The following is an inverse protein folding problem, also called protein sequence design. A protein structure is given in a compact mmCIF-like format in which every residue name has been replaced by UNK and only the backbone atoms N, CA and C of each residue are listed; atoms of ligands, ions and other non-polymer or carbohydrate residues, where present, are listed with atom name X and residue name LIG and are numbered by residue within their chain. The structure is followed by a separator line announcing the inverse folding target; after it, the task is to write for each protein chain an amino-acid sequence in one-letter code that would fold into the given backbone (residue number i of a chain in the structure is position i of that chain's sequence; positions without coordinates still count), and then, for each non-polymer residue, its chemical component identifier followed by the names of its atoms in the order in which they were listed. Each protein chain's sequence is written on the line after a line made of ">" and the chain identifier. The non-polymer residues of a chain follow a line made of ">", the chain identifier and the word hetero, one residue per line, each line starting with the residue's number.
data_IF_840919019346
#
_entry.id   IF_840919019346
#
_cell.length_a   1.000
_cell.length_b   1.000
_cell.length_c   1.000
_cell.angle_alpha   90.00
_cell.angle_beta   90.00
_cell.angle_gamma   90.00
#
_symmetry.space_group_name_H-M   'P 1'
#
loop_
_entity.id
_entity.type
_entity.pdbx_description
1 polymer ?
#
# COMPACT_ATOMS: atom_id res chain seq x y z
N UNK A 1 41.46 20.65 -41.00
CA UNK A 1 40.03 19.66 -41.53
C UNK A 1 39.37 19.65 -39.29
N UNK A 2 38.13 20.67 -39.52
CA UNK A 2 37.60 20.13 -38.35
C UNK A 2 36.95 19.26 -38.06
N UNK A 3 37.16 18.28 -36.71
CA UNK A 3 36.07 17.37 -36.83
C UNK A 3 34.97 17.50 -35.91
N UNK A 4 33.50 17.43 -36.46
CA UNK A 4 32.84 17.58 -35.58
C UNK A 4 32.42 16.10 -35.08
N UNK A 5 32.04 16.18 -33.94
CA UNK A 5 31.69 15.22 -33.56
C UNK A 5 30.27 15.57 -32.21
N UNK A 6 29.54 14.93 -33.20
CA UNK A 6 28.30 14.62 -32.73
C UNK A 6 28.14 13.73 -31.39
N UNK A 7 27.50 14.88 -30.15
CA UNK A 7 26.86 13.72 -29.27
C UNK A 7 25.51 13.31 -29.20
N UNK A 8 25.29 12.34 -29.44
CA UNK A 8 23.78 11.95 -29.24
C UNK A 8 23.57 11.78 -27.50
N UNK A 9 22.96 12.88 -27.42
CA UNK A 9 21.50 12.57 -26.40
C UNK A 9 21.16 11.00 -25.53
N UNK A 10 21.33 10.69 -25.08
CA UNK A 10 20.93 9.44 -24.39
C UNK A 10 19.65 9.99 -23.49
N UNK A 11 18.21 10.13 -24.12
CA UNK A 11 17.46 10.34 -23.06
C UNK A 11 16.87 9.15 -22.47
N UNK A 12 17.24 8.95 -21.18
CA UNK A 12 16.65 7.82 -20.31
C UNK A 12 15.43 7.93 -20.02
N UNK A 13 14.04 7.54 -20.69
CA UNK A 13 13.00 7.56 -20.68
C UNK A 13 12.28 7.13 -18.78
N UNK A 14 12.45 7.77 -18.00
CA UNK A 14 11.57 7.68 -16.88
C UNK A 14 10.08 7.28 -17.17
N UNK A 15 10.02 5.89 -17.36
CA UNK A 15 8.38 5.91 -17.30
C UNK A 15 7.64 6.04 -15.70
N UNK A 16 6.32 6.36 -15.84
CA UNK A 16 6.01 6.74 -14.53
C UNK A 16 5.99 5.42 -13.79
N UNK A 17 6.58 5.74 -12.77
CA UNK A 17 6.63 4.54 -11.33
C UNK A 17 5.17 4.93 -10.85
N UNK A 18 4.22 3.69 -10.84
CA UNK A 18 3.02 3.93 -10.27
C UNK A 18 3.71 3.71 -8.54
N UNK A 19 3.44 4.53 -7.98
CA UNK A 19 3.93 5.10 -6.58
C UNK A 19 2.42 4.37 -5.62
N UNK A 20 2.40 3.70 -4.91
CA UNK A 20 1.88 3.22 -3.86
C UNK A 20 1.09 4.84 -3.48
N UNK A 21 -0.08 4.48 -2.49
CA UNK A 21 -1.22 5.64 -2.42
C UNK A 21 -1.37 5.45 -0.78
N UNK A 22 -1.48 6.55 -0.30
CA UNK A 22 -2.43 6.22 1.14
C UNK A 22 -3.52 6.96 1.08
N UNK A 23 -5.02 6.87 0.87
CA UNK A 23 -6.12 7.28 1.00
C UNK A 23 -7.37 6.77 1.76
N UNK A 24 -7.98 7.26 1.83
CA UNK A 24 -9.40 7.31 3.03
C UNK A 24 -9.88 6.54 2.79
N UNK A 25 -10.81 6.10 3.91
CA UNK A 25 -11.71 4.49 3.53
C UNK A 25 -13.56 5.15 3.32
N UNK A 26 -13.68 6.26 2.79
CA UNK A 26 -15.17 6.82 2.41
C UNK A 26 -15.18 6.59 0.85
N UNK A 27 -13.81 5.51 0.42
CA UNK A 27 -14.56 5.77 -0.56
C UNK A 27 -14.77 3.92 -1.37
N UNK A 28 -15.76 3.54 -2.28
CA UNK A 28 -16.52 2.13 -2.16
C UNK A 28 -15.31 0.76 -2.43
N UNK A 29 -14.05 0.95 -2.83
CA UNK A 29 -13.12 -0.06 -2.51
C UNK A 29 -12.92 -0.46 -1.01
N UNK A 30 -13.44 0.37 -0.27
CA UNK A 30 -13.20 0.21 1.64
C UNK A 30 -14.88 -0.44 2.26
N UNK A 31 -15.51 -0.88 1.43
CA UNK A 31 -17.22 -1.09 1.51
C UNK A 31 -16.24 -2.78 2.02
N UNK A 32 -17.48 -3.52 2.97
CA UNK A 32 -16.90 -4.57 3.64
C UNK A 32 -17.45 -5.70 2.70
N UNK A 33 -18.68 -5.83 1.63
CA UNK A 33 -18.48 -6.52 0.82
C UNK A 33 -17.47 -6.83 -0.63
N UNK A 34 -16.20 -6.29 -0.16
CA UNK A 34 -14.98 -6.23 -1.20
C UNK A 34 -13.65 -7.00 0.21
N UNK A 35 -14.08 -7.26 1.29
CA UNK A 35 -13.32 -8.30 1.92
C UNK A 35 -13.39 -9.51 1.33
N UNK A 36 -11.86 -9.68 1.59
CA UNK A 36 -11.15 -10.95 0.78
C UNK A 36 -11.02 -11.81 1.61
N UNK A 37 -11.96 -12.70 1.77
CA UNK A 37 -12.53 -14.16 2.71
C UNK A 37 -11.57 -14.85 2.45
N UNK A 38 -10.58 -14.86 1.74
CA UNK A 38 -9.70 -16.05 1.47
C UNK A 38 -8.36 -15.78 2.40
N UNK A 39 -7.78 -14.84 2.84
CA UNK A 39 -6.75 -13.76 3.74
C UNK A 39 -7.25 -12.79 4.22
N UNK A 40 -7.86 -12.92 4.94
CA UNK A 40 -8.86 -11.50 5.20
C UNK A 40 -8.43 -10.63 6.28
N UNK A 41 -7.62 -11.43 7.38
CA UNK A 41 -7.00 -10.11 8.39
C UNK A 41 -5.32 -10.59 8.80
N UNK A 42 -4.31 -9.53 9.01
CA UNK A 42 -3.87 -9.69 9.98
C UNK A 42 -3.63 -8.76 11.18
N UNK A 43 -2.93 -8.72 12.02
CA UNK A 43 -2.86 -8.01 13.50
C UNK A 43 -1.39 -7.80 14.06
N UNK A 44 -1.50 -6.51 14.16
CA UNK A 44 0.17 -6.34 15.09
C UNK A 44 -0.05 -5.00 16.02
N UNK A 45 0.89 -4.80 16.91
CA UNK A 45 0.69 -3.95 18.20
C UNK A 45 -0.63 -4.71 19.39
N UNK A 46 -0.15 -5.73 19.55
CA UNK A 46 -0.58 -6.54 20.31
C UNK A 46 -2.35 -6.59 19.91
N UNK A 47 -2.89 -6.00 18.35
CA UNK A 47 -4.11 -6.44 18.25
C UNK A 47 -4.71 -5.02 17.49
N UNK A 48 -4.20 -3.90 18.07
CA UNK A 48 -4.28 -2.48 17.99
C UNK A 48 -4.06 -1.52 16.48
N UNK A 49 -3.51 -2.82 15.56
CA UNK A 49 -3.60 -2.29 14.62
C UNK A 49 -3.87 -3.41 13.69
N UNK A 50 -4.50 -3.62 12.59
CA UNK A 50 -5.64 -4.66 11.37
C UNK A 50 -5.39 -4.03 10.77
N UNK A 51 -4.73 -5.37 9.27
CA UNK A 51 -5.09 -4.97 8.42
C UNK A 51 -6.07 -5.80 7.58
N UNK A 52 -7.20 -5.50 6.90
CA UNK A 52 -7.92 -5.87 6.20
C UNK A 52 -7.45 -6.37 4.68
N UNK A 53 -7.74 -7.44 4.34
CA UNK A 53 -7.42 -7.54 2.55
C UNK A 53 -8.63 -7.44 2.09
N UNK A 54 -8.63 -6.27 0.60
CA UNK A 54 -9.64 -5.99 -0.18
C UNK A 54 -9.67 -6.70 -1.28
N UNK A 55 -10.83 -7.59 -1.95
CA UNK A 55 -10.60 -7.95 -3.31
C UNK A 55 -11.79 -7.23 -4.02
N UNK A 56 -11.69 -6.04 -4.74
CA UNK A 56 -12.89 -5.12 -5.51
C UNK A 56 -13.51 -5.50 -6.46
N UNK A 57 -13.12 -7.21 -7.37
CA UNK A 57 -13.29 -7.94 -8.21
C UNK A 57 -12.47 -7.40 -9.34
N UNK A 58 -13.16 -5.89 -9.64
CA UNK A 58 -12.68 -4.98 -10.95
C UNK A 58 -12.01 -4.22 -10.19
N UNK A 59 -10.99 -3.49 -10.83
CA UNK A 59 -10.03 -4.35 -12.49
C UNK A 59 -9.33 -5.58 -12.07
N UNK A 60 -9.34 -6.72 -12.96
CA UNK A 60 -9.37 -8.15 -11.99
C UNK A 60 -7.98 -8.11 -12.03
N UNK A 61 -6.92 -7.30 -12.48
CA UNK A 61 -5.82 -7.19 -12.81
C UNK A 61 -5.13 -6.50 -11.20
N UNK A 62 -6.29 -5.45 -10.75
CA UNK A 62 -5.15 -4.66 -10.37
C UNK A 62 -6.76 -4.68 -9.06
N UNK A 63 -6.97 -5.58 -8.48
CA UNK A 63 -8.64 -5.91 -7.46
C UNK A 63 -8.21 -5.73 -5.79
N UNK A 64 -6.99 -5.69 -5.37
CA UNK A 64 -6.27 -6.17 -4.00
C UNK A 64 -6.02 -4.55 -3.34
N UNK A 65 -6.52 -4.50 -2.37
CA UNK A 65 -6.38 -3.15 -1.83
C UNK A 65 -6.12 -3.37 0.07
N UNK A 66 -5.37 -2.70 0.53
CA UNK A 66 -5.07 -3.31 2.04
C UNK A 66 -5.53 -2.55 2.76
N UNK A 67 -6.72 -1.92 3.67
CA UNK A 67 -7.74 -1.38 4.69
C UNK A 67 -6.58 -1.87 6.06
N UNK A 68 -6.04 -0.63 6.26
CA UNK A 68 -5.66 -0.49 7.30
C UNK A 68 -6.16 0.35 8.84
N UNK A 69 -6.64 -0.37 9.51
CA UNK A 69 -7.75 0.14 10.80
C UNK A 69 -6.59 0.49 12.06
N UNK A 70 -6.72 1.52 12.59
CA UNK A 70 -5.51 1.88 14.14
C UNK A 70 -6.19 2.43 15.04
N UNK A 71 -5.34 2.90 16.01
CA UNK A 71 -6.22 4.05 17.28
C UNK A 71 -6.03 5.71 17.07
N UNK A 72 -6.93 6.01 16.72
CA UNK A 72 -6.78 7.65 16.63
C UNK A 72 -5.85 7.67 17.61
N UNK A 73 -5.14 9.15 17.52
CA UNK A 73 -4.05 9.13 18.68
C UNK A 73 -5.13 10.44 19.40
N UNK A 74 -6.03 11.18 19.78
CA UNK A 74 -6.79 11.49 20.21
C UNK A 74 -8.19 11.30 20.53
N UNK A 75 -8.48 10.43 19.68
CA UNK A 75 -10.52 9.70 19.44
C UNK A 75 -9.89 8.53 20.30
N UNK A 76 -11.36 8.21 20.89
CA UNK A 76 -11.71 6.42 21.60
C UNK A 76 -11.59 5.73 20.55
N UNK A 77 -11.92 6.16 19.11
CA UNK A 77 -12.44 4.98 17.96
C UNK A 77 -11.26 4.99 16.85
N UNK A 78 -11.33 3.77 15.96
CA UNK A 78 -10.30 3.35 15.15
C UNK A 78 -10.40 4.12 13.58
N UNK A 79 -9.20 4.59 13.50
CA UNK A 79 -8.81 5.63 11.93
C UNK A 79 -9.01 4.48 11.25
N UNK A 80 -9.04 4.78 10.05
CA UNK A 80 -8.70 3.75 8.48
C UNK A 80 -8.17 4.48 7.65
N UNK A 81 -7.46 3.96 6.91
CA UNK A 81 -6.54 4.53 6.01
C UNK A 81 -6.60 3.01 4.56
N UNK A 82 -6.53 3.58 3.77
CA UNK A 82 -7.06 2.46 2.06
C UNK A 82 -4.95 2.63 1.69
N UNK A 83 -4.37 1.75 2.04
CA UNK A 83 -3.10 1.33 0.48
C UNK A 83 -3.43 0.88 -0.59
N UNK A 84 -2.84 1.60 -1.81
CA UNK A 84 -3.32 1.24 -3.14
C UNK A 84 -2.37 1.04 -4.19
N UNK A 85 -2.16 1.13 -5.05
CA UNK A 85 -0.75 0.77 -5.92
C UNK A 85 -1.36 2.36 -7.04
N UNK A 86 -2.40 2.88 -6.51
CA UNK A 86 -2.84 4.13 -7.14
C UNK A 86 -3.86 4.84 -6.61
N UNK A 87 -4.92 5.69 -6.97
CA UNK A 87 -5.85 6.91 -6.57
C UNK A 87 -7.21 5.86 -6.73
N UNK A 88 -6.82 5.04 -7.21
CA UNK A 88 -8.56 3.77 -7.97
C UNK A 88 -8.00 2.39 -8.54
N UNK A 89 -6.62 2.15 -8.27
CA UNK A 89 -6.32 0.95 -8.90
C UNK A 89 -5.24 -0.13 -7.78
N UNK A 90 -6.03 -0.74 -7.39
CA UNK A 90 -4.94 -1.31 -6.68
C UNK A 90 -4.04 -2.50 -7.04
N UNK A 91 -3.79 -3.09 -6.16
CA UNK A 91 -2.16 -4.58 -6.59
C UNK A 91 -3.09 -5.78 -7.29
N UNK A 92 -2.18 -6.60 -8.05
CA UNK A 92 -2.48 -7.79 -8.69
C UNK A 92 -2.57 -9.02 -7.69
N UNK A 93 -2.24 -8.76 -6.53
CA UNK A 93 -2.35 -10.00 -5.20
C UNK A 93 -1.58 -9.03 -3.55
N UNK A 94 -2.25 -9.56 -2.99
CA UNK A 94 -1.47 -9.50 -1.19
C UNK A 94 -1.62 -10.75 -0.93
N UNK A 95 -0.66 -10.82 0.16
CA UNK A 95 -0.71 -11.79 1.06
C UNK A 95 -0.05 -11.81 2.80
N UNK A 96 -1.83 -10.83 3.51
CA UNK A 96 -1.69 -10.33 4.39
C UNK A 96 -1.21 -11.44 5.65
N UNK A 97 -1.20 -12.99 5.00
CA UNK A 97 -0.79 -14.29 6.26
C UNK A 97 0.80 -14.06 6.20
N UNK A 98 1.70 -13.24 5.25
CA UNK A 98 3.15 -13.16 5.20
C UNK A 98 3.27 -12.14 5.88
N UNK A 99 2.59 -11.26 5.87
CA UNK A 99 2.85 -9.45 6.09
C UNK A 99 3.33 -9.33 7.27
N UNK A 100 4.62 -8.99 7.38
CA UNK A 100 5.59 -8.30 8.50
C UNK A 100 5.82 -7.23 8.91
N UNK A 101 6.33 -6.95 10.25
CA UNK A 101 6.42 -5.60 10.69
C UNK A 101 7.76 -5.22 11.25
N UNK A 102 8.06 -3.97 11.02
CA UNK A 102 9.56 -3.41 12.36
C UNK A 102 9.24 -2.28 12.75
N UNK A 103 9.36 -2.19 14.11
CA UNK A 103 9.21 -1.11 14.75
C UNK A 103 10.94 -0.51 14.58
N UNK A 104 10.09 0.90 14.71
CA UNK A 104 11.36 1.96 14.88
C UNK A 104 10.34 3.26 15.79
N UNK A 105 11.13 3.77 17.21
CA UNK A 105 10.41 4.96 17.72
C UNK A 105 10.82 6.20 17.29
N UNK A 106 11.16 6.54 16.36
CA UNK A 106 11.09 7.99 15.21
C UNK A 106 10.43 7.78 14.10
N UNK A 107 9.92 6.57 13.56
CA UNK A 107 8.88 6.39 12.26
C UNK A 107 7.93 5.88 12.80
N UNK A 108 7.58 5.11 13.66
CA UNK A 108 6.35 4.05 14.02
C UNK A 108 6.87 2.59 13.33
N UNK A 109 5.31 1.97 13.03
CA UNK A 109 5.12 0.58 12.68
C UNK A 109 5.30 0.49 11.28
N UNK A 110 6.45 0.05 10.64
CA UNK A 110 7.06 -0.16 9.33
C UNK A 110 6.30 -1.47 8.90
N UNK A 111 5.48 -1.64 8.35
CA UNK A 111 4.73 -3.39 7.89
C UNK A 111 5.17 -3.49 6.32
N UNK A 112 5.43 -4.29 6.08
CA UNK A 112 5.63 -5.39 4.44
C UNK A 112 4.78 -6.39 4.21
N UNK A 113 4.15 -6.29 3.15
CA UNK A 113 2.99 -7.25 2.68
C UNK A 113 3.88 -7.46 1.21
N UNK A 114 4.35 -8.72 1.14
CA UNK A 114 4.48 -9.72 0.03
C UNK A 114 2.64 -9.21 -0.87
N UNK A 115 3.21 -9.28 -2.05
CA UNK A 115 2.26 -9.02 -3.31
C UNK A 115 2.67 -9.16 -4.49
N UNK A 116 1.50 -8.69 -5.81
CA UNK A 116 1.81 -8.76 -7.35
C UNK A 116 1.87 -7.62 -7.63
N UNK A 117 2.37 -6.98 -8.59
CA UNK A 117 1.70 -5.74 -9.57
C UNK A 117 0.84 -6.26 -10.27
N UNK A 118 -0.24 -5.37 -11.30
CA UNK A 118 -0.96 -6.02 -12.15
C UNK A 118 -0.91 -6.66 -13.37
N UNK A 119 0.71 -6.37 -13.48
CA UNK A 119 1.66 -7.55 -14.61
C UNK A 119 1.90 -8.93 -13.91
N UNK A 120 1.87 -9.07 -12.63
CA UNK A 120 1.84 -10.62 -11.76
C UNK A 120 3.32 -10.56 -11.51
N UNK A 121 4.40 -9.24 -11.37
CA UNK A 121 5.48 -8.99 -10.54
C UNK A 121 5.70 -8.62 -9.35
N UNK A 122 6.29 -9.68 -8.79
CA UNK A 122 6.07 -9.50 -7.33
C UNK A 122 7.06 -8.22 -6.67
N UNK A 123 6.27 -8.00 -5.37
CA UNK A 123 6.41 -7.00 -4.78
C UNK A 123 6.15 -6.91 -3.99
N UNK A 124 6.80 -6.05 -2.73
CA UNK A 124 7.05 -5.83 -1.56
C UNK A 124 5.99 -4.49 -1.04
N UNK A 125 4.71 -4.57 -0.76
CA UNK A 125 3.80 -3.28 -0.37
C UNK A 125 4.28 -2.70 1.05
N UNK A 126 5.08 -1.72 1.57
CA UNK A 126 5.06 -1.12 2.31
C UNK A 126 4.60 0.56 2.77
N UNK A 127 4.57 0.42 3.51
CA UNK A 127 3.72 1.64 4.45
C UNK A 127 4.19 1.41 5.92
N UNK A 128 4.23 2.64 6.76
CA UNK A 128 4.49 3.05 7.92
C UNK A 128 3.11 3.87 8.62
N UNK A 129 2.72 3.06 9.68
CA UNK A 129 2.11 3.46 10.43
C UNK A 129 2.46 4.47 11.97
N UNK A 130 2.28 5.87 11.92
CA UNK A 130 2.73 6.40 13.03
C UNK A 130 1.67 6.74 14.05
N UNK A 131 1.43 5.98 14.69
CA UNK A 131 0.79 6.43 16.06
C UNK A 131 0.33 7.29 16.70
N UNK A 132 1.49 7.66 17.05
CA UNK A 132 2.00 9.41 17.52
C UNK A 132 0.91 10.35 16.83
N UNK A 133 1.23 10.32 15.56
CA UNK A 133 0.86 11.09 14.65
C UNK A 133 -0.93 11.16 14.12
N UNK A 134 -0.68 9.81 14.26
CA UNK A 134 -2.18 9.21 13.63
C UNK A 134 -1.95 9.41 12.12
N UNK A 135 -0.53 9.28 11.35
CA UNK A 135 -0.39 9.15 10.47
C UNK A 135 0.30 7.80 9.26
N UNK A 136 -0.46 7.14 8.19
CA UNK A 136 0.10 6.48 7.30
C UNK A 136 1.22 6.91 6.00
N UNK A 137 1.74 6.31 5.99
CA UNK A 137 2.67 7.37 4.78
C UNK A 137 3.35 5.62 4.16
N UNK A 138 3.50 5.82 2.44
CA UNK A 138 4.15 5.20 1.79
C UNK A 138 6.02 5.55 1.50
N UNK A 139 6.75 5.16 0.85
CA UNK A 139 8.04 5.49 0.49
C UNK A 139 7.77 6.26 -0.67
#
# INVERSE_FOLDING_TARGET
>A
MRVLFLVAGLTLGAGPAMAQTVGDCDGWQANARNVDWSDPTRTFANGAIRLVGLDTEEPAAAAFHIMVLYPDPEEQFLECRLVSLGADVGFGGISLARAEAAYDPARGLTVSVPGTSPEGEALVIAFTINRATGQVSVP
#
